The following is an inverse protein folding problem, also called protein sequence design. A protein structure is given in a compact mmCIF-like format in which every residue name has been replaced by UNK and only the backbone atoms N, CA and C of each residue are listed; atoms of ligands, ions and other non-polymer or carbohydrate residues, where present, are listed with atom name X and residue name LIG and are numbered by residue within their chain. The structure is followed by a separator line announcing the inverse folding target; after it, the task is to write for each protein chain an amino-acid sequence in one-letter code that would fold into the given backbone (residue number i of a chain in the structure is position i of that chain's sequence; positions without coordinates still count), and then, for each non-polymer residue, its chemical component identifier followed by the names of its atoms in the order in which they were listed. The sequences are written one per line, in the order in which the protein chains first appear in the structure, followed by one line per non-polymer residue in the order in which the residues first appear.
data_IF_035334514411
#
_entry.id   IF_035334514411
#
_cell.length_a   1.000
_cell.length_b   1.000
_cell.length_c   1.000
_cell.angle_alpha   90.00
_cell.angle_beta   90.00
_cell.angle_gamma   90.00
#
_symmetry.space_group_name_H-M   'P 1'
#
loop_
_entity.id
_entity.type
_entity.pdbx_description
1 polymer ?
#
# COMPACT_ATOMS: atom_id res chain seq x y z
N UNK A 1 -15.73 9.19 7.61
CA UNK A 1 -16.49 9.60 6.33
C UNK A 1 -15.41 9.25 5.20
N UNK A 2 -14.39 9.37 4.52
CA UNK A 2 -13.75 9.20 3.43
C UNK A 2 -13.91 7.01 2.89
N UNK A 3 -13.51 6.71 3.78
CA UNK A 3 -14.03 4.87 3.71
C UNK A 3 -15.86 4.61 3.70
N UNK A 4 -16.34 5.66 3.87
CA UNK A 4 -17.99 4.83 3.93
C UNK A 4 -18.27 5.57 2.18
N UNK A 5 -17.48 7.07 2.10
CA UNK A 5 -17.85 7.49 0.58
C UNK A 5 -17.46 6.14 -0.67
N UNK A 6 -15.88 5.13 0.00
CA UNK A 6 -15.53 4.37 -1.03
C UNK A 6 -16.88 2.96 -1.03
N UNK A 7 -16.96 2.87 -0.15
CA UNK A 7 -18.68 1.67 0.47
C UNK A 7 -19.79 2.14 -0.56
N UNK A 8 -20.10 3.29 -0.60
CA UNK A 8 -21.38 3.54 -0.81
C UNK A 8 -20.92 3.56 -2.61
N UNK A 9 -20.00 4.13 -2.99
CA UNK A 9 -19.65 4.13 -4.67
C UNK A 9 -19.30 2.54 -4.94
N UNK A 10 -18.77 1.85 -4.45
CA UNK A 10 -18.78 0.26 -4.59
C UNK A 10 -19.77 -0.16 -4.71
N UNK A 11 -21.24 0.12 -3.95
CA UNK A 11 -22.18 -0.22 -4.01
C UNK A 11 -23.10 -0.28 -4.96
N UNK A 12 -22.90 1.33 -5.65
CA UNK A 12 -23.53 1.73 -6.98
C UNK A 12 -22.78 1.19 -7.90
N UNK A 13 -21.29 1.20 -7.89
CA UNK A 13 -20.26 0.26 -9.12
C UNK A 13 -20.96 -1.25 -9.46
N UNK A 14 -21.24 -1.93 -8.14
CA UNK A 14 -21.53 -3.90 -8.57
C UNK A 14 -22.65 -3.48 -8.60
N UNK A 15 -23.96 -2.53 -8.08
CA UNK A 15 -25.17 -2.76 -9.28
C UNK A 15 -25.18 -2.20 -11.10
N UNK A 16 -24.27 -1.26 -11.05
CA UNK A 16 -24.50 -1.15 -12.37
C UNK A 16 -23.55 -2.18 -13.21
N UNK A 17 -22.38 -2.51 -12.74
CA UNK A 17 -22.05 -3.94 -13.45
C UNK A 17 -23.14 -5.54 -13.24
N UNK A 18 -23.58 -5.30 -12.48
CA UNK A 18 -24.96 -6.57 -12.46
C UNK A 18 -25.81 -6.50 -13.77
N UNK A 19 -26.19 -4.94 -14.02
CA UNK A 19 -27.58 -4.62 -14.99
C UNK A 19 -26.75 -4.90 -16.27
N UNK A 20 -25.29 -4.22 -15.95
CA UNK A 20 -24.84 -4.10 -17.64
C UNK A 20 -24.32 -5.77 -17.56
N UNK A 21 -24.15 -7.20 -16.87
CA UNK A 21 -24.09 -8.41 -17.42
C UNK A 21 -25.42 -9.01 -18.02
N UNK A 22 -26.32 -8.46 -16.71
CA UNK A 22 -27.84 -9.08 -17.24
C UNK A 22 -28.04 -8.70 -18.94
N UNK A 23 -27.68 -7.23 -18.72
CA UNK A 23 -27.88 -6.74 -20.14
C UNK A 23 -27.42 -6.98 -21.31
N UNK A 24 -26.44 -7.95 -21.55
CA UNK A 24 -25.18 -8.07 -22.19
C UNK A 24 -25.64 -9.98 -21.94
N UNK A 25 -26.66 -10.68 -21.59
CA UNK A 25 -26.48 -11.98 -21.42
C UNK A 25 -26.51 -13.12 -22.61
N UNK A 26 -26.70 -11.98 -23.82
CA UNK A 26 -26.58 -12.88 -25.04
C UNK A 26 -25.27 -13.04 -25.50
N UNK A 27 -24.83 -14.56 -25.31
CA UNK A 27 -23.52 -15.03 -26.24
C UNK A 27 -23.71 -14.15 -27.83
N UNK A 28 -22.50 -13.71 -27.78
CA UNK A 28 -22.19 -12.75 -28.87
C UNK A 28 -20.52 -13.53 -29.26
N UNK A 29 -20.17 -13.43 -30.56
CA UNK A 29 -19.14 -14.09 -30.90
C UNK A 29 -17.60 -13.22 -30.54
N UNK A 30 -16.49 -13.98 -30.33
CA UNK A 30 -15.80 -12.76 -29.76
C UNK A 30 -14.64 -13.69 -30.78
N UNK A 31 -13.95 -12.41 -31.27
CA UNK A 31 -12.79 -12.99 -32.41
C UNK A 31 -11.49 -12.69 -31.83
N UNK A 32 -10.86 -13.88 -30.85
CA UNK A 32 -9.52 -13.60 -30.22
C UNK A 32 -8.29 -13.80 -31.75
N UNK A 33 -7.09 -13.84 -30.77
CA UNK A 33 -5.86 -13.38 -32.18
C UNK A 33 -6.02 -15.02 -33.01
N UNK A 34 -6.47 -16.00 -32.29
CA UNK A 34 -6.20 -17.42 -33.43
C UNK A 34 -7.53 -18.02 -33.03
N UNK A 35 -8.81 -17.86 -32.59
CA UNK A 35 -9.68 -18.80 -32.29
C UNK A 35 -11.23 -17.58 -32.13
N UNK A 36 -11.61 -18.38 -32.01
CA UNK A 36 -13.83 -17.44 -31.62
C UNK A 36 -14.36 -18.29 -30.60
N UNK A 37 -14.26 -17.57 -30.01
CA UNK A 37 -15.49 -17.94 -28.83
C UNK A 37 -16.68 -17.46 -28.94
N UNK A 38 -18.31 -18.16 -28.48
CA UNK A 38 -19.19 -17.57 -28.59
C UNK A 38 -19.37 -17.39 -26.81
N UNK A 39 -19.23 -16.39 -25.68
CA UNK A 39 -19.83 -15.59 -24.56
C UNK A 39 -20.12 -14.49 -24.74
N UNK A 40 -21.10 -14.32 -23.69
CA UNK A 40 -21.17 -13.13 -22.78
C UNK A 40 -20.22 -12.17 -22.93
N UNK A 41 -20.24 -11.17 -23.73
CA UNK A 41 -19.08 -9.63 -23.58
C UNK A 41 -18.66 -9.27 -22.43
N UNK A 42 -19.81 -9.09 -21.68
CA UNK A 42 -19.47 -9.03 -20.21
C UNK A 42 -18.11 -9.68 -19.43
N UNK A 43 -18.31 -11.14 -19.92
CA UNK A 43 -17.44 -11.98 -18.93
C UNK A 43 -15.96 -11.90 -19.57
N UNK A 44 -16.26 -11.35 -20.73
CA UNK A 44 -14.71 -11.03 -20.76
C UNK A 44 -14.00 -9.86 -20.43
N UNK A 45 -14.83 -8.41 -20.55
CA UNK A 45 -14.98 -8.03 -19.84
C UNK A 45 -14.69 -7.82 -18.19
N UNK A 46 -15.12 -8.83 -17.78
CA UNK A 46 -15.18 -8.85 -16.04
C UNK A 46 -13.08 -9.55 -15.64
N UNK A 47 -12.90 -10.58 -17.08
CA UNK A 47 -11.95 -11.67 -17.00
C UNK A 47 -10.63 -10.58 -17.31
N UNK A 48 -10.54 -9.41 -18.28
CA UNK A 48 -9.43 -8.72 -18.80
C UNK A 48 -9.42 -7.41 -17.04
N UNK A 49 -10.70 -7.12 -16.65
CA UNK A 49 -10.87 -6.12 -15.71
C UNK A 49 -9.94 -7.12 -14.31
N UNK A 50 -10.58 -8.42 -14.00
CA UNK A 50 -9.16 -8.96 -13.14
C UNK A 50 -7.67 -9.47 -13.15
N UNK A 51 -7.71 -9.48 -14.10
CA UNK A 51 -6.49 -9.55 -14.78
C UNK A 51 -5.31 -8.43 -14.35
N UNK A 52 -6.56 -7.23 -14.87
CA UNK A 52 -5.68 -5.65 -15.04
C UNK A 52 -5.32 -5.59 -12.78
N UNK A 53 -6.77 -5.87 -11.89
CA UNK A 53 -6.78 -5.52 -10.70
C UNK A 53 -5.61 -6.77 -10.20
N UNK A 54 -5.34 -8.14 -10.27
CA UNK A 54 -4.75 -8.80 -10.11
C UNK A 54 -2.95 -8.30 -10.35
N UNK A 55 -2.46 -7.33 -11.45
CA UNK A 55 -1.29 -7.45 -11.96
C UNK A 55 -0.84 -5.75 -11.14
N UNK A 56 -1.90 -5.37 -11.22
CA UNK A 56 -2.13 -3.83 -10.06
C UNK A 56 -1.50 -4.61 -8.59
N UNK A 57 -2.61 -5.22 -8.12
CA UNK A 57 -2.23 -5.60 -6.81
C UNK A 57 -0.61 -6.69 -6.23
N UNK A 58 -0.26 -6.99 -7.36
CA UNK A 58 1.12 -7.61 -7.03
C UNK A 58 2.41 -6.67 -7.04
N UNK A 59 2.11 -5.59 -8.17
CA UNK A 59 2.92 -4.76 -8.38
C UNK A 59 2.96 -3.83 -7.16
N UNK A 60 1.54 -3.05 -6.62
CA UNK A 60 1.52 -2.48 -5.29
C UNK A 60 1.92 -3.49 -3.51
N UNK A 61 2.18 -5.09 -4.14
CA UNK A 61 2.40 -5.48 -2.73
C UNK A 61 4.02 -5.19 -2.84
N UNK A 62 4.51 -5.43 -3.47
CA UNK A 62 6.10 -5.76 -4.13
C UNK A 62 6.61 -4.35 -3.41
N UNK A 63 6.08 -3.08 -4.15
CA UNK A 63 6.30 -1.76 -3.35
C UNK A 63 6.41 -1.62 -1.87
N UNK A 64 5.05 -1.89 -1.33
CA UNK A 64 4.70 -2.09 -0.07
C UNK A 64 5.93 -2.76 0.99
N UNK A 65 6.39 -4.56 0.56
CA UNK A 65 7.59 -4.57 1.04
C UNK A 65 8.55 -4.06 1.33
N UNK A 66 8.71 -3.29 0.38
CA UNK A 66 10.11 -2.30 0.41
C UNK A 66 10.07 -1.25 1.22
N UNK A 67 9.08 -0.47 0.80
CA UNK A 67 8.55 0.69 2.30
C UNK A 67 8.69 0.01 3.79
N UNK A 68 8.09 -0.85 3.99
CA UNK A 68 8.01 -1.52 5.12
C UNK A 68 9.49 -1.82 5.65
N UNK A 69 10.41 -2.78 4.95
CA UNK A 69 11.77 -2.80 4.79
C UNK A 69 12.18 -1.23 5.38
N UNK A 70 12.07 -0.18 4.41
CA UNK A 70 12.82 1.04 4.52
C UNK A 70 12.15 1.95 5.83
N UNK A 71 11.13 1.49 6.15
CA UNK A 71 10.55 1.67 7.64
C UNK A 71 11.02 1.58 8.90
N UNK A 72 11.41 -0.10 8.78
CA UNK A 72 12.30 -0.50 9.75
C UNK A 72 13.39 0.06 10.02
N UNK A 73 14.25 0.24 8.82
CA UNK A 73 15.66 0.26 8.96
C UNK A 73 15.94 1.98 9.65
N UNK A 74 14.74 2.88 8.85
CA UNK A 74 14.64 4.18 9.88
C UNK A 74 14.60 4.25 11.18
N UNK A 75 13.39 3.35 11.42
CA UNK A 75 13.13 3.66 13.03
C UNK A 75 14.45 2.72 13.80
N UNK A 76 14.78 1.85 13.38
CA UNK A 76 16.40 1.45 13.82
C UNK A 76 17.07 2.64 14.40
N UNK A 77 17.27 3.39 12.94
CA UNK A 77 18.44 4.70 13.24
C UNK A 77 18.00 5.59 13.72
N UNK A 78 16.53 6.05 13.62
CA UNK A 78 16.45 6.78 14.78
C UNK A 78 16.35 6.35 16.13
N UNK A 79 15.80 5.30 16.25
CA UNK A 79 15.95 4.51 18.12
C UNK A 79 18.01 4.76 18.53
N UNK A 80 18.66 4.24 17.49
CA UNK A 80 20.23 4.23 17.83
C UNK A 80 20.67 5.98 18.11
N UNK A 81 20.43 6.71 16.85
CA UNK A 81 20.55 8.00 17.00
C UNK A 81 20.11 8.87 18.75
N UNK A 82 18.91 8.37 19.10
CA UNK A 82 18.10 8.51 20.37
C UNK A 82 19.22 8.37 21.73
N UNK A 83 19.72 6.82 21.42
CA UNK A 83 20.68 6.25 22.15
C UNK A 83 21.99 7.19 22.37
N UNK A 84 22.45 7.30 21.26
CA UNK A 84 23.82 8.06 21.11
C UNK A 84 23.54 9.28 21.96
N UNK A 85 22.84 10.25 21.49
CA UNK A 85 22.25 11.47 21.91
C UNK A 85 22.21 11.45 23.39
N UNK A 86 21.11 10.10 23.76
CA UNK A 86 21.62 10.33 25.57
C UNK A 86 22.81 10.10 26.17
N UNK A 87 23.51 8.89 25.32
CA UNK A 87 24.97 8.77 26.08
C UNK A 87 25.79 10.19 26.07
N UNK A 88 25.66 11.05 25.07
CA UNK A 88 26.78 11.82 24.58
C UNK A 88 26.06 13.06 25.78
N UNK A 89 25.04 13.40 26.09
CA UNK A 89 24.31 14.08 27.32
C UNK A 89 25.01 14.01 28.38
N UNK A 90 24.95 12.83 28.56
CA UNK A 90 25.15 12.48 30.29
C UNK A 90 26.71 12.01 30.20
N UNK A 91 27.64 12.11 29.46
CA UNK A 91 28.80 12.43 29.29
C UNK A 91 29.07 14.02 29.38
N UNK A 92 28.53 14.97 28.74
CA UNK A 92 28.40 16.39 28.84
C UNK A 92 28.55 16.80 30.24
N UNK A 93 27.12 16.27 30.89
CA UNK A 93 26.95 16.44 32.28
C UNK A 93 27.77 16.32 33.46
N UNK A 94 28.21 14.88 33.36
CA UNK A 94 29.24 14.35 34.07
C UNK A 94 30.91 15.02 33.58
N UNK A 95 31.04 15.61 32.38
CA UNK A 95 32.42 16.91 32.30
C UNK A 95 31.88 17.96 32.56
N UNK A 96 30.69 18.34 32.60
CA UNK A 96 30.36 19.79 33.90
C UNK A 96 30.07 19.60 35.01
N UNK A 97 30.10 18.65 35.86
CA UNK A 97 30.26 18.16 37.09
C UNK A 97 31.47 18.10 37.84
N UNK A 98 32.17 17.35 36.82
CA UNK A 98 33.83 17.32 37.32
C UNK A 98 34.24 18.77 37.16
N UNK A 99 33.90 19.41 36.23
CA UNK A 99 34.76 20.92 35.71
C UNK A 99 34.37 21.68 36.66
N UNK A 100 32.99 22.12 37.47
CA UNK A 100 32.63 22.71 38.72
C UNK A 100 33.18 22.27 39.93
N UNK A 101 33.43 20.90 40.07
CA UNK A 101 34.44 20.38 41.26
C UNK A 101 35.42 20.75 41.16
N UNK A 102 36.38 20.77 39.84
CA UNK A 102 37.89 21.48 40.12
C UNK A 102 38.42 23.09 39.98
N UNK A 103 37.16 23.78 39.22
CA UNK A 103 37.08 25.28 39.57
C UNK A 103 37.10 25.80 41.05
N UNK A 104 36.72 25.06 42.21
CA UNK A 104 36.81 25.37 43.63
C UNK A 104 35.76 26.18 44.11
N UNK A 105 34.43 26.07 44.11
CA UNK A 105 33.44 26.43 44.79
C UNK A 105 32.82 25.11 46.22
#
# INVERSE_FOLDING_TARGET
MKKQVYIIISIVLVILIALLALANTAATDINFLFTTIKMPLILLILICLLIGAFFMFVLSMSSAMKKNGEIKNLKNEVEQTKRELGQKTEELERRKKNADTQLGR
#
